data_IF_920474262770
#
_entry.id   IF_920474262770
#
_cell.length_a   1.000
_cell.length_b   1.000
_cell.length_c   1.000
_cell.angle_alpha   90.00
_cell.angle_beta   90.00
_cell.angle_gamma   90.00
#
_symmetry.space_group_name_H-M   'P 1'
#
loop_
_entity.id
_entity.type
_entity.pdbx_description
1 polymer ?
#
# COMPACT_ATOMS: atom_id res chain seq x y z
N UNK A 1 -23.74 27.42 -3.76
CA UNK A 1 -23.46 26.96 -4.95
C UNK A 1 -23.23 25.48 -5.29
N UNK A 2 -24.51 24.70 -5.61
CA UNK A 2 -24.46 23.50 -5.95
C UNK A 2 -25.43 23.79 -7.34
N UNK A 3 -24.19 23.59 -8.62
CA UNK A 3 -24.79 23.14 -10.05
C UNK A 3 -23.47 23.21 -10.72
N UNK A 4 -23.20 22.02 -10.70
CA UNK A 4 -22.66 21.75 -12.53
C UNK A 4 -22.09 20.48 -12.59
N UNK A 5 -22.04 19.28 -11.67
CA UNK A 5 -21.37 17.73 -11.13
C UNK A 5 -22.67 16.89 -12.25
N UNK A 6 -24.11 17.36 -11.93
CA UNK A 6 -25.97 16.52 -12.19
C UNK A 6 -25.63 16.64 -13.73
N UNK A 7 -24.85 16.97 -14.82
CA UNK A 7 -25.40 17.33 -15.86
C UNK A 7 -24.78 16.14 -17.54
N UNK A 8 -23.66 15.20 -16.47
CA UNK A 8 -22.81 14.90 -17.25
C UNK A 8 -23.45 12.85 -17.36
N UNK A 9 -23.80 12.36 -16.81
CA UNK A 9 -24.25 11.10 -16.70
C UNK A 9 -23.26 10.38 -16.96
N UNK A 10 -21.75 10.69 -15.79
CA UNK A 10 -20.57 9.96 -15.88
C UNK A 10 -21.06 9.45 -14.67
N UNK A 11 -21.52 7.70 -14.76
CA UNK A 11 -21.54 6.86 -13.42
C UNK A 11 -19.51 6.69 -13.54
N UNK A 12 -19.10 7.56 -13.08
CA UNK A 12 -17.03 7.51 -12.57
C UNK A 12 -17.07 7.04 -11.51
N UNK A 13 -16.35 6.04 -11.08
CA UNK A 13 -15.62 5.57 -9.96
C UNK A 13 -16.51 4.69 -9.13
N UNK A 14 -15.99 3.59 -9.08
CA UNK A 14 -16.74 2.72 -7.64
C UNK A 14 -16.27 3.49 -6.70
N UNK A 15 -17.15 3.74 -5.17
CA UNK A 15 -17.13 4.66 -4.34
C UNK A 15 -16.01 3.16 -3.32
N UNK A 16 -15.41 2.31 -3.86
CA UNK A 16 -14.96 1.03 -2.86
C UNK A 16 -13.06 1.43 -2.81
N UNK A 17 -12.99 2.86 -4.12
CA UNK A 17 -11.63 2.83 -4.17
C UNK A 17 -10.77 4.25 -4.34
N UNK A 18 -12.04 5.20 -3.44
CA UNK A 18 -11.62 6.29 -3.02
C UNK A 18 -10.50 5.88 -1.11
N UNK A 19 -10.10 6.95 -1.25
CA UNK A 19 -9.24 6.72 -0.09
C UNK A 19 -10.04 7.05 1.21
N UNK A 20 -9.69 6.27 2.80
CA UNK A 20 -11.03 6.57 3.64
C UNK A 20 -10.54 7.69 4.15
N UNK A 21 -11.54 8.46 4.42
CA UNK A 21 -12.03 10.09 4.67
C UNK A 21 -11.39 10.62 5.93
N UNK A 22 -10.65 9.55 7.25
CA UNK A 22 -9.53 9.88 7.56
C UNK A 22 -8.15 9.34 7.52
N UNK A 23 -7.94 9.23 6.48
CA UNK A 23 -6.38 8.99 6.10
C UNK A 23 -5.65 10.37 5.93
N UNK A 24 -4.71 10.10 6.51
CA UNK A 24 -3.87 11.54 6.32
C UNK A 24 -2.29 11.01 5.71
N UNK A 25 -1.96 11.66 5.05
CA UNK A 25 -0.47 11.59 4.59
C UNK A 25 0.21 12.35 5.74
N UNK A 26 -0.14 13.12 6.48
CA UNK A 26 0.95 14.22 7.32
C UNK A 26 1.48 13.25 8.21
N UNK A 27 0.66 12.38 8.73
CA UNK A 27 0.89 11.64 9.88
C UNK A 27 1.77 10.04 9.43
N UNK A 28 1.92 9.77 8.36
CA UNK A 28 2.46 8.48 7.57
C UNK A 28 4.05 8.93 8.01
N UNK A 29 4.33 7.97 8.64
CA UNK A 29 5.84 7.47 8.72
C UNK A 29 6.48 7.02 7.04
N UNK A 30 7.31 7.56 6.64
CA UNK A 30 8.42 7.04 5.19
C UNK A 30 9.64 7.51 5.47
N UNK A 31 10.43 6.25 5.66
CA UNK A 31 11.82 6.21 5.51
C UNK A 31 12.57 7.00 4.87
N UNK A 32 12.44 7.26 3.78
CA UNK A 32 12.99 7.74 2.70
C UNK A 32 12.86 9.16 2.07
N UNK A 33 14.28 9.33 1.26
CA UNK A 33 14.19 11.16 1.65
C UNK A 33 13.00 11.56 0.44
N UNK A 34 12.41 10.83 -0.19
CA UNK A 34 11.54 11.06 -1.38
C UNK A 34 9.81 11.61 -0.42
N UNK A 35 10.15 13.12 -1.05
CA UNK A 35 9.45 13.81 -0.85
C UNK A 35 8.24 13.03 -1.62
N UNK A 36 6.84 13.65 -0.91
CA UNK A 36 5.59 12.96 -1.31
C UNK A 36 4.97 13.62 -2.95
N UNK A 37 5.16 15.23 -2.50
CA UNK A 37 5.71 16.37 -3.81
C UNK A 37 6.48 16.31 -5.23
N UNK A 38 7.30 15.52 -4.81
CA UNK A 38 8.00 15.67 -5.84
C UNK A 38 7.85 13.65 -6.35
N UNK A 39 6.94 12.84 -5.90
CA UNK A 39 6.96 11.92 -6.41
C UNK A 39 5.85 11.91 -7.31
N UNK A 40 4.67 12.35 -6.49
CA UNK A 40 3.46 13.52 -7.62
C UNK A 40 3.70 13.48 -9.19
N UNK A 41 4.31 14.97 -8.48
CA UNK A 41 5.01 15.48 -9.95
C UNK A 41 6.15 14.67 -10.52
N UNK A 42 6.68 13.76 -10.35
CA UNK A 42 7.73 12.64 -11.00
C UNK A 42 6.33 11.67 -12.45
N UNK A 43 5.66 11.26 -11.39
CA UNK A 43 4.20 10.11 -12.09
C UNK A 43 3.41 11.28 -12.99
N UNK A 44 2.92 12.49 -12.43
CA UNK A 44 2.46 13.40 -13.50
C UNK A 44 3.29 13.57 -15.05
N UNK A 45 4.23 13.76 -14.72
CA UNK A 45 5.58 14.08 -15.81
C UNK A 45 5.67 12.89 -16.82
N UNK A 46 5.76 11.39 -16.41
CA UNK A 46 5.75 10.44 -17.25
C UNK A 46 4.23 10.40 -17.72
N UNK A 47 3.17 10.61 -17.18
CA UNK A 47 1.49 10.75 -17.81
C UNK A 47 1.65 11.42 -18.99
N UNK A 48 2.12 13.20 -18.78
CA UNK A 48 2.25 14.18 -19.82
C UNK A 48 2.81 13.64 -20.83
N UNK A 49 3.99 12.89 -20.33
CA UNK A 49 5.11 12.06 -21.87
C UNK A 49 4.88 10.78 -22.35
N UNK A 50 3.68 11.63 -23.45
CA UNK A 50 2.99 10.36 -24.41
C UNK A 50 3.90 10.00 -25.20
N UNK A 51 5.25 10.47 -25.17
CA UNK A 51 5.76 10.38 -26.48
C UNK A 51 7.07 8.95 -26.46
N UNK A 52 7.44 8.75 -27.38
CA UNK A 52 7.71 7.74 -28.28
C UNK A 52 7.61 6.41 -26.73
N UNK A 53 7.19 4.89 -27.72
CA UNK A 53 7.60 3.61 -27.56
C UNK A 53 9.04 3.10 -27.69
N UNK A 54 10.00 4.10 -27.39
CA UNK A 54 11.24 4.14 -28.06
C UNK A 54 12.05 2.59 -26.76
N UNK A 55 12.46 1.93 -26.95
CA UNK A 55 12.46 0.94 -25.55
C UNK A 55 13.41 1.34 -24.54
N UNK A 56 13.82 2.55 -24.67
CA UNK A 56 14.89 2.87 -23.61
C UNK A 56 14.61 3.95 -22.45
N UNK A 57 12.81 4.24 -22.75
CA UNK A 57 12.03 4.74 -22.00
C UNK A 57 12.06 4.19 -20.47
N UNK A 58 12.32 4.98 -19.55
CA UNK A 58 12.09 4.81 -18.12
C UNK A 58 10.49 4.47 -17.96
N UNK A 59 10.55 2.94 -17.11
CA UNK A 59 9.43 2.81 -16.72
C UNK A 59 8.95 3.45 -14.98
N UNK A 60 7.77 3.84 -15.12
CA UNK A 60 7.02 4.15 -13.72
C UNK A 60 6.85 2.98 -12.50
N UNK A 61 7.59 2.31 -12.34
CA UNK A 61 7.25 1.19 -11.23
C UNK A 61 8.05 1.35 -9.81
N UNK A 62 6.79 1.70 -9.18
CA UNK A 62 7.03 2.28 -7.41
C UNK A 62 6.62 1.15 -6.74
N UNK A 63 7.86 0.48 -5.88
CA UNK A 63 7.64 -0.52 -4.82
C UNK A 63 7.57 0.58 -3.54
N UNK A 64 6.83 0.07 -3.04
CA UNK A 64 6.17 0.29 -1.53
C UNK A 64 6.37 -1.06 -0.29
N UNK A 65 6.86 -0.72 0.63
CA UNK A 65 7.44 -1.78 1.26
C UNK A 65 7.19 -1.12 2.78
N UNK A 66 6.76 -1.96 3.55
CA UNK A 66 5.97 -1.78 5.19
C UNK A 66 5.97 -2.66 5.60
N UNK A 67 5.77 -2.70 7.20
CA UNK A 67 5.17 -3.52 8.30
C UNK A 67 3.45 -3.32 7.48
N UNK A 68 2.22 -3.93 8.05
CA UNK A 68 1.41 -4.27 7.54
C UNK A 68 0.08 -3.64 8.24
N UNK A 69 -0.66 -2.75 7.92
CA UNK A 69 -1.31 -1.67 8.27
C UNK A 69 -1.00 0.02 8.45
N UNK A 70 0.37 -0.23 7.96
CA UNK A 70 0.96 1.33 7.49
C UNK A 70 0.61 2.10 6.54
N UNK A 71 -0.37 1.79 5.67
CA UNK A 71 -1.29 2.58 4.83
C UNK A 71 -0.38 2.26 2.99
N UNK A 72 0.10 1.43 2.69
CA UNK A 72 0.33 1.08 1.12
C UNK A 72 -0.80 1.41 0.63
N UNK A 73 -1.62 0.50 0.49
CA UNK A 73 -3.02 0.50 -0.32
C UNK A 73 -3.67 1.77 -0.58
N UNK A 74 -3.78 2.53 1.09
CA UNK A 74 -4.52 3.80 0.65
C UNK A 74 -3.42 4.57 0.31
N UNK A 75 -2.24 4.72 0.71
CA UNK A 75 -1.43 5.50 0.15
C UNK A 75 -1.88 5.72 -2.01
N UNK A 76 -2.17 4.09 -2.44
CA UNK A 76 -2.26 4.19 -3.79
C UNK A 76 -3.40 4.72 -4.21
N UNK A 77 -4.56 4.24 -3.22
CA UNK A 77 -5.78 5.39 -3.86
C UNK A 77 -6.12 6.98 -3.31
N UNK A 78 -5.01 6.70 -2.64
CA UNK A 78 -4.94 8.75 -2.51
C UNK A 78 -3.73 9.45 -3.90
N UNK A 79 -2.99 8.23 -4.40
CA UNK A 79 -2.85 8.58 -5.59
C UNK A 79 -3.40 8.50 -6.53
N UNK A 80 -4.08 7.79 -7.01
CA UNK A 80 -5.14 7.79 -8.18
C UNK A 80 -5.79 8.96 -7.84
N UNK A 81 -6.61 9.25 -6.64
CA UNK A 81 -7.22 10.22 -6.49
C UNK A 81 -6.75 11.70 -7.00
N UNK A 82 -5.52 11.82 -6.60
CA UNK A 82 -4.71 13.33 -6.96
C UNK A 82 -4.41 13.30 -8.15
N UNK A 83 -3.60 12.04 -8.97
CA UNK A 83 -3.63 11.70 -10.56
C UNK A 83 -4.68 11.88 -10.89
N UNK A 84 -5.93 11.76 -10.73
CA UNK A 84 -7.37 11.61 -11.31
C UNK A 84 -6.97 10.24 -12.13
N UNK A 85 -6.50 9.30 -12.13
CA UNK A 85 -6.27 7.96 -12.76
C UNK A 85 -7.13 7.17 -11.77
N UNK A 86 -7.51 5.92 -12.58
CA UNK A 86 -7.89 5.02 -12.43
C UNK A 86 -6.84 3.80 -11.71
N UNK A 87 -7.28 3.26 -10.59
CA UNK A 87 -6.57 2.30 -10.03
C UNK A 87 -7.04 0.67 -10.38
N UNK A 88 -6.67 -0.18 -11.02
CA UNK A 88 -6.50 -1.27 -11.17
C UNK A 88 -5.94 -2.19 -9.47
N UNK A 89 -6.52 -2.68 -9.16
CA UNK A 89 -6.28 -3.56 -7.92
C UNK A 89 -6.47 -5.27 -7.98
N UNK A 90 -4.91 -5.52 -7.82
CA UNK A 90 -5.14 -7.39 -8.16
C UNK A 90 -3.71 -7.58 -6.51
N UNK A 91 -4.53 -8.38 -6.16
CA UNK A 91 -3.65 -8.94 -5.26
C UNK A 91 -2.74 -9.78 -5.83
N UNK A 92 -1.55 -10.55 -5.12
CA UNK A 92 -0.53 -11.49 -5.87
C UNK A 92 -0.71 -12.65 -5.41
N UNK A 93 -1.92 -12.90 -4.50
CA UNK A 93 -2.63 -14.06 -4.41
C UNK A 93 -3.55 -14.68 -5.26
N UNK A 94 -4.19 -13.40 -5.80
CA UNK A 94 -5.39 -13.52 -7.06
C UNK A 94 -4.99 -14.04 -8.36
N UNK A 95 -3.56 -13.68 -8.77
CA UNK A 95 -2.50 -14.06 -10.05
C UNK A 95 -2.24 -15.50 -9.68
N UNK A 96 -2.13 -15.87 -9.01
CA UNK A 96 -1.80 -17.54 -8.72
C UNK A 96 -3.00 -18.37 -9.21
N UNK A 97 -2.20 -19.27 -10.18
CA UNK A 97 -3.19 -20.79 -11.11
C UNK A 97 -2.22 -21.81 -10.11
N UNK A 98 -3.45 -22.99 -10.10
CA UNK A 98 -2.71 -23.98 -10.30
C UNK A 98 -2.15 -24.69 -11.39
N UNK A 99 -3.11 -24.85 -12.76
CA UNK A 99 -2.38 -24.68 -14.13
C UNK A 99 -1.30 -24.09 -14.66
N UNK A 100 -0.32 -25.15 -14.83
CA UNK A 100 0.67 -24.90 -15.97
C UNK A 100 0.63 -23.67 -16.81
N UNK A 101 0.85 -22.61 -16.68
CA UNK A 101 0.88 -21.05 -17.90
C UNK A 101 -0.15 -20.72 -17.21
N UNK A 102 -1.24 -20.98 -16.01
CA UNK A 102 -2.43 -19.98 -15.90
C UNK A 102 -1.91 -18.46 -15.34
N UNK A 103 -0.87 -18.82 -14.14
CA UNK A 103 -0.53 -17.55 -13.60
C UNK A 103 -0.12 -16.44 -14.47
N UNK A 104 0.84 -17.17 -15.31
CA UNK A 104 1.58 -16.04 -16.27
C UNK A 104 0.31 -15.43 -17.09
N UNK A 105 -1.01 -16.33 -17.61
CA UNK A 105 -1.68 -15.53 -18.30
C UNK A 105 -2.16 -14.64 -17.40
N UNK A 106 -2.34 -14.84 -15.97
CA UNK A 106 -3.13 -14.11 -15.29
C UNK A 106 -2.41 -13.20 -14.92
N UNK A 107 -1.25 -12.87 -14.88
CA UNK A 107 -0.07 -11.71 -14.99
C UNK A 107 -0.25 -10.49 -15.95
N UNK A 108 0.19 -11.82 -17.48
CA UNK A 108 -0.33 -10.69 -18.70
C UNK A 108 -1.36 -9.98 -18.75
N UNK A 109 -2.91 -10.69 -18.09
CA UNK A 109 -3.93 -10.06 -18.93
C UNK A 109 -3.64 -8.64 -17.29
N UNK A 110 -3.89 -8.84 -16.08
CA UNK A 110 -3.23 -7.49 -15.52
C UNK A 110 -2.91 -6.75 -16.09
N UNK A 111 -1.44 -6.65 -16.47
CA UNK A 111 -0.77 -5.51 -17.59
C UNK A 111 -1.60 -5.01 -18.34
N UNK A 112 -1.80 -5.69 -19.73
CA UNK A 112 -2.88 -5.63 -20.59
C UNK A 112 -4.39 -4.78 -20.40
N UNK A 113 -4.62 -4.73 -19.47
CA UNK A 113 -5.79 -4.47 -19.07
C UNK A 113 -5.19 -2.84 -18.30
N UNK A 114 -4.80 -2.76 -17.37
CA UNK A 114 -4.37 -1.59 -17.10
C UNK A 114 -3.63 -1.04 -18.19
N UNK A 115 -3.01 -1.20 -19.03
CA UNK A 115 -2.57 0.10 -20.04
C UNK A 115 -3.54 0.46 -20.89
N UNK A 116 -4.69 -1.01 -21.35
CA UNK A 116 -5.71 -0.43 -21.90
C UNK A 116 -6.72 0.80 -21.09
N UNK A 117 -6.78 0.78 -20.08
CA UNK A 117 -7.41 1.78 -19.62
C UNK A 117 -6.62 2.93 -18.69
N UNK A 118 -5.38 2.76 -19.42
CA UNK A 118 -4.24 3.92 -19.00
C UNK A 118 -4.46 4.48 -17.20
N UNK A 119 -4.67 3.09 -16.84
CA UNK A 119 -4.59 3.19 -15.62
C UNK A 119 -3.55 2.71 -14.78
N UNK A 120 -3.16 2.92 -12.88
CA UNK A 120 -2.34 2.45 -12.64
C UNK A 120 -2.72 1.35 -11.87
N UNK A 121 -1.61 -0.07 -12.27
CA UNK A 121 -1.64 -1.22 -12.16
C UNK A 121 -1.06 -1.21 -10.49
N UNK A 122 -1.78 -1.75 -9.50
CA UNK A 122 -1.57 -1.77 -7.84
C UNK A 122 -1.14 -3.30 -8.08
N UNK A 123 -0.15 -3.65 -7.38
CA UNK A 123 0.08 -5.32 -7.42
C UNK A 123 -0.20 -4.90 -5.81
N UNK A 124 -1.03 -5.43 -4.98
CA UNK A 124 -0.81 -5.80 -3.82
C UNK A 124 -0.30 -7.17 -2.92
N UNK A 125 0.39 -7.17 -1.79
CA UNK A 125 0.79 -8.81 -1.22
C UNK A 125 2.07 -9.19 -2.28
N UNK A 126 2.39 -8.28 -2.91
CA UNK A 126 3.28 -9.08 -4.01
C UNK A 126 4.37 -10.24 -4.09
N UNK A 127 4.70 -10.57 -2.67
CA UNK A 127 5.60 -11.40 -2.11
C UNK A 127 5.17 -13.03 -2.31
N UNK A 128 3.75 -12.86 -2.50
CA UNK A 128 3.43 -14.40 -2.68
C UNK A 128 3.90 -14.53 -4.78
N UNK A 129 3.91 -13.32 -5.47
CA UNK A 129 4.20 -13.85 -6.53
C UNK A 129 6.25 -13.44 -6.76
N UNK A 130 6.96 -13.60 -5.81
CA UNK A 130 8.44 -12.80 -5.86
C UNK A 130 8.85 -13.72 -4.70
N UNK A 131 8.79 -15.00 -4.33
CA UNK A 131 9.48 -15.53 -4.07
C UNK A 131 11.18 -16.03 -4.36
N UNK A 132 11.89 -15.95 -3.77
CA UNK A 132 13.30 -15.71 -4.15
C UNK A 132 13.24 -16.95 -4.79
N UNK A 133 14.18 -16.90 -6.09
CA UNK A 133 14.52 -18.11 -7.07
C UNK A 133 15.47 -19.06 -6.20
N UNK A 134 16.41 -18.37 -5.23
CA UNK A 134 17.21 -19.42 -4.54
C UNK A 134 16.18 -20.52 -3.80
N UNK A 135 15.61 -19.96 -3.51
CA UNK A 135 14.93 -20.88 -2.59
C UNK A 135 13.45 -21.79 -2.77
N UNK A 136 12.99 -21.29 -4.57
CA UNK A 136 12.35 -21.70 -5.06
C UNK A 136 13.10 -23.51 -5.16
N UNK A 137 11.73 -23.91 -4.80
CA UNK A 137 11.81 -25.80 -5.28
C UNK A 137 11.19 -26.09 -6.52
N UNK A 138 10.35 -25.48 -7.10
CA UNK A 138 9.03 -25.58 -8.26
C UNK A 138 9.67 -24.83 -9.50
N UNK A 139 9.94 -25.18 -11.19
CA UNK A 139 10.17 -24.52 -11.75
C UNK A 139 9.02 -23.44 -12.27
N UNK A 140 8.02 -23.86 -11.65
CA UNK A 140 6.65 -23.35 -12.23
C UNK A 140 7.10 -21.59 -11.10
N UNK A 141 7.79 -21.64 -9.88
CA UNK A 141 7.59 -20.34 -9.29
C UNK A 141 8.42 -19.71 -10.18
N UNK A 142 9.86 -20.01 -10.93
CA UNK A 142 10.60 -19.34 -11.37
C UNK A 142 9.91 -18.72 -12.90
N UNK A 143 8.97 -19.73 -13.72
CA UNK A 143 8.45 -18.94 -14.85
C UNK A 143 7.65 -17.70 -14.50
N UNK A 144 7.04 -17.81 -13.51
CA UNK A 144 6.28 -16.68 -12.90
C UNK A 144 7.00 -15.47 -12.72
N UNK A 145 7.67 -15.34 -12.02
CA UNK A 145 8.73 -13.99 -11.42
C UNK A 145 9.14 -13.62 -12.66
N UNK A 146 9.77 -14.67 -13.95
CA UNK A 146 9.74 -14.42 -15.37
C UNK A 146 8.87 -13.53 -15.67
N UNK A 147 7.91 -13.89 -16.12
CA UNK A 147 6.79 -13.24 -16.67
C UNK A 147 6.43 -11.94 -16.11
N UNK A 148 6.59 -11.68 -14.63
CA UNK A 148 6.30 -10.79 -14.15
C UNK A 148 7.43 -9.61 -14.45
N UNK A 149 8.82 -9.76 -14.14
CA UNK A 149 9.32 -9.15 -14.81
C UNK A 149 9.76 -8.57 -16.41
N UNK A 150 9.19 -9.41 -16.72
CA UNK A 150 9.24 -9.11 -18.71
C UNK A 150 8.04 -8.02 -18.95
N UNK A 151 6.64 -8.50 -18.15
CA UNK A 151 5.69 -7.49 -18.01
C UNK A 151 6.50 -5.94 -17.61
N UNK A 152 7.03 -5.57 -16.58
CA UNK A 152 7.32 -4.64 -16.32
C UNK A 152 8.44 -4.34 -16.54
N UNK A 153 8.96 -4.68 -17.55
CA UNK A 153 10.19 -4.30 -18.45
C UNK A 153 9.37 -3.56 -20.02
N UNK A 154 8.49 -3.92 -20.52
CA UNK A 154 7.03 -3.84 -21.51
C UNK A 154 6.10 -2.93 -20.79
N UNK A 155 5.73 -2.57 -20.18
CA UNK A 155 4.47 -1.77 -19.28
C UNK A 155 4.58 -0.46 -19.71
N UNK A 156 3.95 0.29 -20.63
CA UNK A 156 3.91 1.44 -20.39
C UNK A 156 3.01 2.02 -19.78
N UNK A 157 2.70 1.54 -18.51
CA UNK A 157 1.67 2.13 -17.51
C UNK A 157 2.42 2.46 -16.21
N UNK A 158 1.69 3.24 -15.45
CA UNK A 158 2.36 3.31 -13.98
C UNK A 158 2.22 2.20 -13.06
N UNK A 159 2.80 1.36 -13.04
CA UNK A 159 3.10 0.12 -11.44
C UNK A 159 3.38 0.27 -10.43
N UNK A 160 2.18 -0.27 -9.25
CA UNK A 160 2.94 -0.16 -8.08
C UNK A 160 2.68 -1.55 -7.34
N UNK A 161 3.59 -1.95 -6.87
CA UNK A 161 3.68 -3.19 -6.22
C UNK A 161 3.92 -2.51 -4.38
N UNK A 162 2.75 -3.46 -3.91
CA UNK A 162 3.36 -3.57 -1.98
C UNK A 162 3.53 -4.97 -1.41
N UNK A 163 4.55 -4.79 -0.73
CA UNK A 163 4.82 -6.06 -0.11
C UNK A 163 5.38 -5.03 1.66
N UNK A 164 4.90 -6.32 2.70
CA UNK A 164 5.37 -6.51 3.71
C UNK A 164 6.53 -6.78 3.87
N UNK A 165 7.36 -7.58 2.83
CA UNK A 165 8.78 -8.19 3.32
C UNK A 165 9.90 -7.83 2.42
N UNK A 166 9.56 -6.49 2.15
CA UNK A 166 11.09 -6.58 1.32
C UNK A 166 12.42 -6.75 1.09
N UNK A 167 12.81 -7.51 2.42
CA UNK A 167 14.15 -7.97 2.72
C UNK A 167 13.69 -9.39 1.75
N UNK A 168 12.78 -10.29 1.29
CA UNK A 168 12.55 -11.25 1.08
C UNK A 168 12.72 -11.24 -0.35
N UNK A 169 12.57 -10.01 -0.92
CA UNK A 169 12.67 -9.52 -3.02
C UNK A 169 13.87 -9.96 -3.66
N UNK A 170 13.79 -10.69 -4.75
CA UNK A 170 14.72 -11.20 -5.37
C UNK A 170 15.76 -10.17 -5.75
N UNK A 171 16.92 -9.80 -5.57
CA UNK A 171 17.77 -8.49 -6.34
C UNK A 171 17.40 -8.07 -7.69
N UNK A 172 17.18 -8.95 -8.45
CA UNK A 172 16.68 -8.86 -10.10
C UNK A 172 15.53 -7.75 -9.58
N UNK A 173 14.46 -8.17 -9.17
CA UNK A 173 13.04 -7.44 -9.06
C UNK A 173 13.28 -6.10 -8.31
N UNK A 174 14.21 -5.95 -7.64
CA UNK A 174 14.17 -5.22 -6.46
C UNK A 174 15.13 -4.13 -7.56
N UNK A 175 15.62 -4.42 -8.95
CA UNK A 175 16.33 -3.49 -9.11
C UNK A 175 15.22 -2.84 -11.06
N UNK A 176 13.99 -3.19 -10.49
CA UNK A 176 12.81 -3.09 -11.94
C UNK A 176 12.14 -1.68 -11.46
N UNK A 177 12.12 -1.62 -10.05
CA UNK A 177 11.64 -0.81 -9.22
C UNK A 177 12.25 0.92 -9.05
N UNK A 178 12.00 1.88 -9.93
CA UNK A 178 12.49 2.73 -10.15
C UNK A 178 12.34 3.79 -8.83
N UNK A 179 11.66 3.88 -8.11
CA UNK A 179 11.12 4.61 -6.84
C UNK A 179 10.53 3.13 -5.66
N UNK A 180 11.38 3.14 -4.43
CA UNK A 180 11.34 2.78 -3.63
C UNK A 180 10.94 4.03 -2.03
N UNK A 181 9.20 3.55 -1.70
CA UNK A 181 8.82 3.89 -0.59
C UNK A 181 8.80 3.09 0.52
N UNK A 182 9.52 3.04 1.31
CA UNK A 182 9.79 2.35 2.77
C UNK A 182 8.75 3.12 3.64
N UNK A 183 7.54 2.44 4.08
CA UNK A 183 6.85 2.77 5.15
C UNK A 183 6.97 1.77 6.55
N UNK A 184 7.16 3.06 7.56
CA UNK A 184 7.30 2.43 9.08
C UNK A 184 6.20 2.97 10.21
N UNK A 185 6.38 2.12 11.01
CA UNK A 185 5.53 2.49 12.00
C UNK A 185 5.31 4.06 12.70
N UNK A 186 4.47 4.66 12.90
CA UNK A 186 4.13 6.07 13.18
C UNK A 186 4.97 6.69 14.18
N UNK A 187 5.31 7.59 13.43
CA UNK A 187 6.40 8.94 14.35
C UNK A 187 5.25 9.22 15.73
N UNK A 188 5.77 9.96 16.83
CA UNK A 188 5.20 10.47 17.52
C UNK A 188 4.34 11.47 17.87
N UNK A 189 4.68 12.32 16.59
CA UNK A 189 3.57 13.52 16.26
C UNK A 189 2.64 12.83 14.58
N UNK A 190 2.68 11.36 14.36
CA UNK A 190 2.09 11.04 13.33
C UNK A 190 1.26 10.09 14.62
N UNK A 191 1.37 8.97 15.42
CA UNK A 191 0.63 8.56 16.00
C UNK A 191 -0.77 9.87 17.14
N UNK A 192 -0.19 11.03 17.11
CA UNK A 192 -1.09 12.32 17.36
C UNK A 192 -2.05 12.65 16.22
N UNK A 193 -1.80 13.25 15.24
CA UNK A 193 -2.44 13.24 14.17
C UNK A 193 -3.71 12.21 13.78
N UNK A 194 -3.16 10.95 13.91
CA UNK A 194 -4.09 9.53 13.59
C UNK A 194 -5.12 9.39 14.83
N UNK A 195 -4.16 9.54 16.01
CA UNK A 195 -5.89 9.80 17.47
C UNK A 195 -6.39 10.90 17.09
N UNK A 196 -5.70 12.05 17.10
CA UNK A 196 -7.13 13.11 16.85
C UNK A 196 -7.88 13.22 15.88
N UNK A 197 -7.66 12.87 14.54
CA UNK A 197 -8.44 12.71 13.52
C UNK A 197 -9.38 11.69 13.30
N UNK A 198 -9.32 10.62 13.69
CA UNK A 198 -9.74 8.94 13.44
C UNK A 198 -10.46 8.87 14.95
N UNK A 199 -10.36 9.68 16.05
CA UNK A 199 -11.26 9.09 17.35
C UNK A 199 -12.20 11.69 17.69
N UNK A 200 -11.23 11.97 16.85
CA UNK A 200 -12.39 13.15 16.67
C UNK A 200 -12.05 13.95 18.20
N UNK A 201 -10.93 13.93 18.45
CA UNK A 201 -10.44 13.83 20.10
C UNK A 201 -9.24 14.57 19.89
N UNK A 202 -9.44 15.76 21.42
CA UNK A 202 -7.55 16.38 21.24
C UNK A 202 -7.11 15.42 22.33
N UNK A 203 -5.80 15.37 22.74
CA UNK A 203 -5.14 14.56 23.75
C UNK A 203 -4.49 15.75 24.88
N UNK A 204 -4.85 15.38 26.16
CA UNK A 204 -4.00 16.10 27.06
C UNK A 204 -2.24 16.03 27.28
N UNK A 205 -1.95 16.71 27.69
CA UNK A 205 0.00 16.40 27.87
C UNK A 205 -0.03 15.05 28.27
N UNK A 206 -0.35 14.54 29.56
CA UNK A 206 -0.47 13.34 29.66
C UNK A 206 -0.40 12.14 28.74
N UNK A 207 -1.80 12.38 28.03
CA UNK A 207 -2.17 11.38 27.46
C UNK A 207 -1.48 11.38 26.12
N UNK A 208 -0.83 12.64 25.42
CA UNK A 208 -0.22 12.40 24.68
C UNK A 208 1.57 11.48 24.97
N UNK A 209 1.71 12.28 26.08
CA UNK A 209 2.87 10.96 26.67
C UNK A 209 3.02 9.79 26.59
N UNK A 210 1.37 9.57 27.34
CA UNK A 210 1.44 7.51 27.17
C UNK A 210 0.94 7.53 25.93
N UNK A 211 0.37 8.08 24.81
CA UNK A 211 0.28 7.40 23.55
C UNK A 211 1.88 7.68 23.14
N UNK A 212 2.49 8.26 23.01
CA UNK A 212 4.14 8.28 22.41
C UNK A 212 4.79 6.86 23.29
N UNK A 213 4.45 6.59 24.02
CA UNK A 213 5.18 5.29 24.99
C UNK A 213 5.06 3.85 24.07
N UNK A 214 3.47 3.91 23.28
CA UNK A 214 3.15 2.88 22.85
C UNK A 214 3.85 2.70 21.66
N UNK A 215 4.84 1.54 21.24
CA UNK A 215 5.90 1.27 20.44
C UNK A 215 4.88 0.88 19.27
N UNK A 216 5.64 0.76 18.00
CA UNK A 216 4.45 0.16 17.02
C UNK A 216 3.17 0.27 16.50
N UNK A 217 2.94 0.98 16.64
CA UNK A 217 1.59 1.48 15.79
C UNK A 217 1.66 2.20 14.73
N UNK A 218 0.66 1.43 14.24
CA UNK A 218 -0.05 1.30 12.51
C UNK A 218 -1.29 2.70 12.47
N UNK A 219 -1.48 3.06 11.45
CA UNK A 219 -2.77 3.61 11.04
C UNK A 219 -3.91 2.59 11.22
N UNK A 220 -3.48 0.95 10.55
CA UNK A 220 -4.09 -0.04 11.00
C UNK A 220 -5.47 -0.23 12.23
N UNK A 221 -4.32 0.15 13.18
CA UNK A 221 -4.27 -0.11 15.01
C UNK A 221 -4.95 1.00 15.21
N UNK A 222 -4.96 2.02 15.04
CA UNK A 222 -6.36 2.98 15.35
C UNK A 222 -7.72 2.71 14.63
N UNK A 223 -7.45 2.32 13.34
CA UNK A 223 -8.64 1.46 12.32
C UNK A 223 -10.14 0.41 13.29
N UNK A 224 -9.11 -0.17 13.78
CA UNK A 224 -9.45 -1.57 14.65
C UNK A 224 -9.38 -1.11 15.94
N UNK A 225 -9.31 -0.30 16.89
CA UNK A 225 -9.90 0.06 17.63
C UNK A 225 -11.10 0.83 17.78
N UNK A 226 -10.95 1.58 16.32
CA UNK A 226 -12.19 2.92 16.45
C UNK A 226 -13.51 1.74 15.82
N UNK A 227 -13.33 0.42 15.58
CA UNK A 227 -14.33 -0.33 15.06
C UNK A 227 -14.92 -1.50 16.03
N UNK A 228 -13.57 -1.70 16.95
CA UNK A 228 -13.67 -2.54 17.97
C UNK A 228 -14.80 -1.63 19.28
N UNK A 229 -14.29 -0.91 19.53
CA UNK A 229 -15.15 0.09 20.33
C UNK A 229 -16.67 0.89 20.02
N UNK A 230 -16.76 0.58 18.66
CA UNK A 230 -17.98 1.39 18.06
C UNK A 230 -18.70 -0.11 17.83
N UNK A 231 -18.54 -1.21 18.33
CA UNK A 231 -19.21 -2.43 18.83
C UNK A 231 -19.56 -3.31 19.69
N UNK A 232 -18.52 -2.53 20.78
CA UNK A 232 -18.69 -3.07 22.18
C UNK A 232 -19.42 -1.98 22.88
N UNK A 233 -20.04 -0.85 22.21
CA UNK A 233 -21.05 0.36 23.08
C UNK A 233 -20.39 0.52 24.18
N UNK A 234 -18.96 0.32 24.31
CA UNK A 234 -18.22 1.12 25.50
C UNK A 234 -18.07 2.83 25.37
N UNK A 235 -18.17 3.52 26.60
CA UNK A 235 -17.83 4.58 26.51
C UNK A 235 -16.27 5.04 25.31
N UNK A 236 -16.96 6.09 24.61
CA UNK A 236 -15.58 6.17 23.87
C UNK A 236 -14.86 7.65 24.44
N UNK A 237 -14.12 7.08 25.37
CA UNK A 237 -13.17 8.27 26.06
C UNK A 237 -11.54 7.96 25.68
N UNK A 238 -10.67 9.15 25.89
CA UNK A 238 -9.84 9.01 25.40
C UNK A 238 -8.41 7.92 26.53
N UNK A 239 -9.04 7.52 27.95
CA UNK A 239 -8.49 6.43 28.57
C UNK A 239 -9.04 4.94 27.52
N UNK A 240 -10.38 4.60 27.12
CA UNK A 240 -10.23 3.15 26.52
C UNK A 240 -9.40 3.23 25.35
N UNK A 241 -9.86 4.55 23.96
CA UNK A 241 -8.71 4.44 23.18
C UNK A 241 -7.28 3.98 23.44
N UNK A 242 -6.96 5.08 24.42
CA UNK A 242 -5.22 4.53 24.70
C UNK A 242 -4.85 3.04 25.27
N UNK A 243 -5.97 2.40 26.13
CA UNK A 243 -6.01 1.33 26.21
C UNK A 243 -6.15 0.17 25.84
N UNK A 244 -6.94 0.76 24.45
CA UNK A 244 -7.41 -0.36 23.44
C UNK A 244 -6.53 -0.18 22.79
N UNK A 245 -5.38 0.76 22.54
CA UNK A 245 -4.06 0.83 21.21
C UNK A 245 -3.19 0.23 21.92
N UNK A 246 -2.85 0.13 23.47
CA UNK A 246 -1.29 -0.86 24.47
C UNK A 246 -2.01 -2.00 24.07
N UNK A 247 -3.33 -2.44 24.07
CA UNK A 247 -3.23 -4.13 23.73
C UNK A 247 -3.36 -4.45 22.74
N UNK A 248 -3.49 -3.75 21.19
CA UNK A 248 -3.42 -4.14 20.33
C UNK A 248 -2.14 -4.09 19.45
N UNK A 249 -1.37 -3.08 20.10
CA UNK A 249 0.48 -3.30 20.28
C UNK A 249 0.71 -4.50 20.56
N UNK A 250 0.62 -4.54 21.81
CA UNK A 250 0.98 -5.94 22.91
C UNK A 250 0.79 -6.87 21.95
N UNK A 251 -0.35 -7.70 21.61
CA UNK A 251 -0.86 -8.46 20.91
C UNK A 251 -0.16 -8.91 19.21
N UNK A 252 0.48 -7.60 18.51
CA UNK A 252 1.25 -7.62 17.56
C UNK A 252 2.60 -8.18 17.90
N UNK A 253 3.57 -7.38 19.12
CA UNK A 253 4.43 -7.99 19.23
C UNK A 253 4.69 -9.13 19.85
N UNK A 254 4.04 -9.86 20.05
CA UNK A 254 3.64 -11.13 21.04
C UNK A 254 3.84 -12.01 19.61
N UNK A 255 3.12 -11.73 18.87
CA UNK A 255 2.82 -12.33 17.10
C UNK A 255 4.38 -12.57 16.35
N UNK A 256 4.73 -11.09 16.34
CA UNK A 256 5.93 -11.27 15.72
C UNK A 256 7.36 -11.45 16.40
N UNK A 257 6.97 -11.93 17.60
CA UNK A 257 8.19 -13.07 18.73
C UNK A 257 7.75 -14.62 18.48
N UNK A 258 6.41 -15.01 18.17
CA UNK A 258 5.90 -16.18 18.20
C UNK A 258 6.37 -16.47 16.38
N UNK A 259 6.36 -15.84 15.44
CA UNK A 259 7.49 -15.95 14.32
C UNK A 259 8.69 -15.91 14.05
N UNK A 260 8.85 -14.80 14.60
CA UNK A 260 10.49 -15.27 14.59
C UNK A 260 11.27 -16.92 15.59
N UNK A 261 10.38 -17.46 16.12
CA UNK A 261 10.99 -18.58 17.02
C UNK A 261 10.52 -19.87 15.84
N UNK A 262 9.68 -19.98 15.14
CA UNK A 262 9.15 -21.09 14.11
C UNK A 262 9.80 -21.32 12.98
N UNK A 263 10.99 -19.95 12.44
CA UNK A 263 11.61 -20.38 11.57
C UNK A 263 12.98 -21.23 12.22
N UNK A 264 12.89 -22.89 12.20
CA UNK A 264 14.18 -23.81 12.72
C UNK A 264 13.72 -24.45 11.67
#
# INVERSE_FOLDING_TARGET
MTQHCELLDIKNTDEKLLPAKDYSLQGLNLKNDIQLPRLVEAIRKFQADNGSASSDRPRMNLLLSGPPGTGKTEFVKYLGAVLKTKVVVQMGSSLLSMFVGGTEQNIKQAFAMAEAEKAILFLDEIDGLLQSRERSQRSWEVTQVNELLYQMENFNGILIGATNFAVNLDPATARRFTFKVEFDYLTDSGKQIFFEQMFQRTLSPGEAVRLAAISTLTPGDFRTVRQSLYYLGGESDNHNYLTALEHESRMKQKNQFSMTKVGF
#
